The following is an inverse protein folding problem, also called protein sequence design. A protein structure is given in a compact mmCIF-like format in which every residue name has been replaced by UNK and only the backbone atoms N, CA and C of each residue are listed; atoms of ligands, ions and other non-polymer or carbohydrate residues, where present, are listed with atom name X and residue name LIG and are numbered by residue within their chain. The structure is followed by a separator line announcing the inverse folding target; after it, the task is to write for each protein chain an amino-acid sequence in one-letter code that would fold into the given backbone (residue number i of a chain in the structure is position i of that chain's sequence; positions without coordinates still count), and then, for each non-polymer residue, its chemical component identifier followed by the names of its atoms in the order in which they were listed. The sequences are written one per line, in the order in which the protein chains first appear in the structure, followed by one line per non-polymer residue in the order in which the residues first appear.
data_IF_125113969254
#
_entry.id   IF_125113969254
#
_cell.length_a   1.000
_cell.length_b   1.000
_cell.length_c   1.000
_cell.angle_alpha   90.00
_cell.angle_beta   90.00
_cell.angle_gamma   90.00
#
_symmetry.space_group_name_H-M   'P 1'
#
loop_
_entity.id
_entity.type
_entity.pdbx_description
1 polymer ?
#
# COMPACT_ATOMS: atom_id res chain seq x y z
N UNK A 1 -12.79 -5.15 -13.64
CA UNK A 1 -13.59 -5.99 -13.67
C UNK A 1 -12.03 -6.85 -14.42
N UNK A 2 -11.84 -6.73 -15.79
CA UNK A 2 -11.09 -7.46 -16.25
C UNK A 2 -9.56 -8.08 -15.25
N UNK A 3 -9.43 -7.22 -14.66
CA UNK A 3 -7.90 -6.91 -14.03
C UNK A 3 -7.91 -8.03 -12.95
N UNK A 4 -8.80 -8.31 -12.36
CA UNK A 4 -9.37 -8.54 -11.20
C UNK A 4 -9.96 -10.61 -11.84
N UNK A 5 -10.34 -10.20 -12.69
CA UNK A 5 -10.11 -11.44 -13.39
C UNK A 5 -9.19 -12.05 -13.99
N UNK A 6 -8.20 -11.71 -14.12
CA UNK A 6 -6.81 -12.30 -14.85
C UNK A 6 -5.84 -12.65 -13.85
N UNK A 7 -6.03 -11.96 -12.57
CA UNK A 7 -5.17 -11.84 -11.11
C UNK A 7 -5.80 -13.38 -10.72
N UNK A 8 -7.05 -13.46 -10.15
CA UNK A 8 -7.89 -14.54 -9.95
C UNK A 8 -7.51 -15.49 -10.27
N UNK A 9 -7.61 -15.85 -11.26
CA UNK A 9 -7.76 -17.28 -12.42
C UNK A 9 -6.25 -17.64 -12.41
N UNK A 10 -5.27 -16.49 -12.28
CA UNK A 10 -3.75 -17.30 -12.17
C UNK A 10 -3.58 -17.59 -10.66
N UNK A 11 -3.84 -17.32 -9.64
CA UNK A 11 -3.61 -17.65 -8.35
C UNK A 11 -4.24 -18.44 -7.89
N UNK A 12 -5.74 -18.75 -8.68
CA UNK A 12 -6.82 -19.76 -7.78
C UNK A 12 -5.33 -21.51 -7.72
N UNK A 13 -5.38 -21.51 -9.25
CA UNK A 13 -4.94 -22.77 -9.25
C UNK A 13 -3.45 -23.08 -8.81
N UNK A 14 -2.81 -22.06 -8.90
CA UNK A 14 -1.17 -21.64 -8.28
C UNK A 14 -1.42 -21.96 -6.40
N UNK A 15 -2.43 -21.26 -6.02
CA UNK A 15 -2.49 -21.62 -4.60
C UNK A 15 -3.12 -22.72 -4.17
N UNK A 16 -3.90 -23.97 -5.05
CA UNK A 16 -4.77 -24.81 -4.76
C UNK A 16 -3.59 -26.18 -5.08
N UNK A 17 -2.54 -26.29 -5.67
CA UNK A 17 -1.50 -26.84 -6.50
C UNK A 17 -0.02 -26.88 -6.32
N UNK A 18 0.22 -25.41 -5.71
CA UNK A 18 1.81 -25.08 -5.65
C UNK A 18 2.53 -25.77 -4.31
N UNK A 19 1.99 -26.16 -3.14
CA UNK A 19 2.44 -26.62 -2.19
C UNK A 19 2.11 -27.81 -2.69
N UNK A 20 1.44 -28.31 -2.75
CA UNK A 20 1.13 -29.86 -3.36
C UNK A 20 2.43 -30.28 -4.18
N UNK A 21 2.83 -29.82 -5.07
CA UNK A 21 3.97 -29.85 -6.17
C UNK A 21 4.70 -29.69 -5.69
N UNK A 22 5.42 -28.60 -4.95
CA UNK A 22 6.87 -28.47 -3.92
C UNK A 22 6.76 -29.49 -2.97
N UNK A 23 5.94 -29.93 -1.93
CA UNK A 23 6.34 -30.54 -1.57
C UNK A 23 6.55 -32.29 -1.70
N UNK A 24 5.49 -32.99 -2.81
CA UNK A 24 5.63 -33.93 -3.73
C UNK A 24 6.57 -34.14 -4.42
N UNK A 25 7.29 -32.93 -4.69
CA UNK A 25 8.57 -33.48 -4.98
C UNK A 25 9.95 -33.63 -4.53
N UNK A 26 9.77 -33.41 -3.25
CA UNK A 26 11.28 -33.54 -2.73
C UNK A 26 11.17 -35.00 -1.86
N UNK A 27 12.40 -35.91 -1.73
CA UNK A 27 12.15 -37.07 -0.90
C UNK A 27 11.26 -37.04 0.32
N UNK A 28 10.96 -38.07 0.96
CA UNK A 28 10.24 -38.19 1.78
C UNK A 28 10.80 -37.64 3.26
N UNK A 29 12.24 -37.84 3.34
CA UNK A 29 12.86 -37.42 4.35
C UNK A 29 13.08 -35.94 4.90
N UNK A 30 13.09 -35.23 3.29
CA UNK A 30 12.80 -33.68 3.23
C UNK A 30 11.62 -32.74 3.00
N UNK A 31 10.55 -33.38 2.80
CA UNK A 31 9.38 -33.20 2.76
C UNK A 31 8.69 -31.74 3.74
N UNK A 32 8.89 -31.99 5.13
CA UNK A 32 9.39 -31.14 5.91
C UNK A 32 9.94 -29.74 5.70
N UNK A 33 10.89 -30.13 5.53
CA UNK A 33 12.19 -28.58 4.83
C UNK A 33 11.40 -28.21 3.51
N UNK A 34 10.60 -29.28 2.80
CA UNK A 34 10.26 -28.69 1.47
C UNK A 34 9.60 -27.73 1.46
N UNK A 35 7.88 -27.89 2.60
CA UNK A 35 7.21 -27.24 2.99
C UNK A 35 7.19 -25.87 3.99
N UNK A 36 8.55 -26.00 4.94
CA UNK A 36 8.76 -24.75 5.72
C UNK A 36 9.36 -23.46 4.34
N UNK A 37 10.04 -24.28 3.46
CA UNK A 37 10.93 -23.32 1.99
C UNK A 37 9.32 -22.78 1.27
N UNK A 38 8.43 -23.36 0.94
CA UNK A 38 7.17 -23.40 0.29
C UNK A 38 6.83 -22.06 1.16
N UNK A 39 6.51 -22.08 2.52
CA UNK A 39 5.59 -21.78 3.61
C UNK A 39 6.48 -19.94 3.43
N UNK A 40 7.54 -19.78 4.21
CA UNK A 40 8.78 -19.27 3.84
C UNK A 40 8.55 -18.13 2.32
N UNK A 41 8.44 -18.79 1.35
CA UNK A 41 8.69 -17.95 -0.07
C UNK A 41 6.80 -17.63 0.10
N UNK A 42 5.39 -18.01 0.29
CA UNK A 42 4.51 -17.30 0.08
C UNK A 42 4.52 -16.51 0.91
N UNK A 43 4.57 -16.34 2.58
CA UNK A 43 4.87 -14.79 3.35
C UNK A 43 6.11 -13.60 2.60
N UNK A 44 7.00 -14.56 2.14
CA UNK A 44 7.75 -13.16 1.40
C UNK A 44 7.15 -12.68 0.18
N UNK A 45 6.82 -13.41 -0.54
CA UNK A 45 5.64 -12.95 -1.48
C UNK A 45 4.92 -11.68 -1.22
N UNK A 46 4.38 -12.58 -0.36
CA UNK A 46 2.82 -11.57 0.47
C UNK A 46 3.59 -10.01 0.64
N UNK A 47 4.71 -10.07 1.55
CA UNK A 47 5.40 -9.15 2.28
C UNK A 47 6.04 -8.23 1.54
N UNK A 48 6.29 -8.65 0.35
CA UNK A 48 7.25 -7.93 -0.61
C UNK A 48 6.11 -7.50 -1.54
N UNK A 49 5.27 -8.03 -1.81
CA UNK A 49 3.49 -7.01 -2.68
C UNK A 49 3.16 -6.03 -2.25
N UNK A 50 3.09 -6.51 -0.30
CA UNK A 50 2.46 -5.38 0.43
C UNK A 50 3.21 -3.55 0.20
N UNK A 51 4.79 -3.88 0.62
CA UNK A 51 6.16 -3.50 0.89
C UNK A 51 6.06 -2.40 -0.71
N UNK A 52 5.90 -3.44 -2.20
CA UNK A 52 6.06 -2.60 -2.81
C UNK A 52 4.61 -1.75 -3.35
N UNK A 53 3.52 -2.20 -3.18
CA UNK A 53 2.07 -1.39 -3.56
C UNK A 53 2.56 -0.31 -2.59
N UNK A 54 2.51 -0.24 -1.57
CA UNK A 54 2.82 0.76 -0.42
C UNK A 54 3.57 1.78 -1.37
N UNK A 55 4.91 1.35 -1.28
CA UNK A 55 6.08 2.15 -2.55
C UNK A 55 5.41 2.53 -3.36
N UNK A 56 4.90 1.90 -4.30
CA UNK A 56 4.32 2.96 -5.35
C UNK A 56 3.21 4.19 -5.23
N UNK A 57 2.16 3.76 -3.88
CA UNK A 57 1.42 4.56 -3.44
C UNK A 57 1.93 5.77 -2.76
N UNK A 58 2.90 5.49 -2.39
CA UNK A 58 3.50 6.77 -1.65
C UNK A 58 4.41 7.53 -2.56
N UNK A 59 5.29 6.77 -3.38
CA UNK A 59 5.76 7.71 -4.63
C UNK A 59 4.85 8.54 -5.22
N UNK A 60 3.86 7.66 -5.77
CA UNK A 60 2.68 8.63 -6.75
C UNK A 60 1.98 10.22 -5.29
N UNK A 61 2.14 9.61 -4.47
CA UNK A 61 1.10 10.61 -3.54
C UNK A 61 2.03 11.96 -3.45
N UNK A 62 3.63 11.66 -3.24
CA UNK A 62 4.55 12.30 -3.63
C UNK A 62 5.02 13.54 -4.82
N UNK A 63 4.63 12.85 -6.02
CA UNK A 63 4.49 13.81 -6.81
C UNK A 63 3.11 14.52 -7.45
N UNK A 64 2.22 13.96 -6.50
CA UNK A 64 1.11 14.33 -7.10
C UNK A 64 0.65 15.93 -5.53
N UNK A 65 1.56 15.31 -4.14
CA UNK A 65 1.18 16.26 -3.58
C UNK A 65 2.31 17.57 -3.96
N UNK A 66 3.16 17.27 -5.04
CA UNK A 66 4.32 18.36 -4.90
C UNK A 66 3.92 19.67 -5.27
N UNK A 67 2.66 19.82 -6.10
CA UNK A 67 2.25 20.84 -7.00
C UNK A 67 1.10 21.72 -6.02
N UNK A 68 0.57 21.07 -5.47
CA UNK A 68 -0.47 21.11 -4.86
C UNK A 68 -0.87 21.70 -3.59
N UNK A 69 0.01 21.61 -2.85
CA UNK A 69 0.32 22.43 -1.75
C UNK A 69 -0.66 23.41 -1.75
N UNK A 70 -1.33 24.47 -0.36
CA UNK A 70 -1.69 25.56 -0.49
C UNK A 70 -0.20 26.37 0.40
N UNK A 71 -0.02 27.40 -0.65
CA UNK A 71 1.30 28.09 -0.25
C UNK A 71 1.40 28.79 1.31
N UNK A 72 0.47 29.23 1.82
CA UNK A 72 0.22 30.04 3.73
C UNK A 72 0.37 28.26 4.34
N UNK A 73 0.84 27.50 4.06
CA UNK A 73 0.90 26.59 4.93
C UNK A 73 2.83 26.87 5.53
N UNK A 74 2.61 26.60 7.46
CA UNK A 74 4.10 26.53 7.28
C UNK A 74 4.87 25.36 6.74
N UNK A 75 6.23 25.92 6.74
CA UNK A 75 7.28 25.44 5.74
C UNK A 75 7.64 23.43 6.26
N UNK A 76 7.55 23.65 7.62
CA UNK A 76 7.46 22.11 8.46
C UNK A 76 6.34 21.05 8.27
N UNK A 77 5.30 21.92 8.40
CA UNK A 77 3.84 21.45 7.82
C UNK A 77 3.92 21.06 6.48
N UNK A 78 3.91 21.82 5.39
CA UNK A 78 4.64 21.65 4.03
C UNK A 78 5.18 20.21 3.95
N UNK A 79 6.55 20.13 4.66
CA UNK A 79 7.09 18.97 4.19
C UNK A 79 6.79 17.96 5.33
N UNK A 80 6.04 17.55 6.59
CA UNK A 80 5.40 16.47 6.94
C UNK A 80 3.88 15.86 5.78
N UNK A 81 3.49 17.17 5.45
CA UNK A 81 2.24 16.50 4.61
C UNK A 81 2.71 16.04 3.23
N UNK A 82 4.04 16.51 2.73
CA UNK A 82 4.61 16.01 1.61
C UNK A 82 4.77 14.62 1.45
N UNK A 83 5.11 13.85 2.47
CA UNK A 83 5.73 12.57 3.12
C UNK A 83 5.08 11.44 2.68
N UNK A 84 3.42 11.65 3.35
CA UNK A 84 2.58 11.01 3.40
C UNK A 84 1.33 11.44 3.82
N UNK A 85 -0.05 10.86 3.28
CA UNK A 85 -0.88 10.86 3.36
C UNK A 85 -1.27 11.15 4.72
N UNK A 86 -0.70 10.14 5.50
CA UNK A 86 -1.24 10.26 6.47
C UNK A 86 -0.43 11.15 7.74
N UNK A 87 0.52 11.62 7.65
CA UNK A 87 1.11 13.01 7.88
C UNK A 87 0.60 14.29 7.66
N UNK A 88 -0.09 14.26 6.43
CA UNK A 88 -0.72 15.00 6.14
C UNK A 88 -2.63 15.53 6.55
N UNK A 89 -3.23 13.98 7.30
CA UNK A 89 -4.06 14.35 7.86
C UNK A 89 -4.25 14.67 9.34
N UNK A 90 -3.09 14.28 9.67
CA UNK A 90 -2.07 14.63 10.98
C UNK A 90 -2.27 16.01 11.39
N UNK A 91 -1.21 16.92 10.08
CA UNK A 91 -1.07 18.18 10.11
C UNK A 91 -2.70 18.92 9.90
N UNK A 92 -3.26 18.37 9.19
CA UNK A 92 -5.12 19.27 8.96
C UNK A 92 -5.56 19.05 10.26
N UNK A 93 -5.05 18.19 11.38
CA UNK A 93 -5.97 18.21 12.43
C UNK A 93 -5.46 19.11 13.57
N UNK A 94 -4.29 19.77 13.31
CA UNK A 94 -3.18 20.54 14.23
C UNK A 94 -3.55 21.98 13.49
N UNK A 95 -3.91 22.22 12.06
CA UNK A 95 -3.98 24.04 11.58
C UNK A 95 -5.32 24.46 11.84
N UNK A 96 -5.38 25.84 11.94
CA UNK A 96 -6.39 26.14 12.21
C UNK A 96 -7.42 26.80 11.22
N UNK A 97 -9.04 26.52 11.47
CA UNK A 97 -9.70 27.24 10.11
C UNK A 97 -9.36 26.27 8.97
N UNK A 98 -9.89 27.32 8.25
CA UNK A 98 -10.10 26.49 6.33
C UNK A 98 -8.37 26.18 5.97
N UNK A 99 -7.91 26.26 6.31
CA UNK A 99 -6.55 25.32 6.43
C UNK A 99 -6.33 24.10 6.17
N UNK A 100 -6.68 23.17 7.35
CA UNK A 100 -6.71 22.30 7.32
C UNK A 100 -7.75 21.81 6.49
N UNK A 101 -9.20 21.81 5.92
CA UNK A 101 -10.34 21.44 4.91
C UNK A 101 -9.27 21.93 3.82
N UNK A 102 -9.15 22.84 3.41
CA UNK A 102 -7.96 23.10 1.94
C UNK A 102 -6.87 21.87 1.94
N UNK A 103 -5.90 21.83 3.15
CA UNK A 103 -5.12 20.63 2.89
C UNK A 103 -5.82 19.16 2.72
N UNK A 104 -6.91 18.90 2.34
CA UNK A 104 -7.27 17.62 2.65
C UNK A 104 -8.45 17.49 0.96
N UNK A 105 -8.66 18.69 0.73
CA UNK A 105 -9.36 19.13 -0.56
C UNK A 105 -9.36 18.32 -1.41
N UNK A 106 -7.89 17.82 -2.02
CA UNK A 106 -7.68 17.49 -2.93
C UNK A 106 -7.61 15.63 -2.44
N UNK A 107 -7.43 15.28 -1.48
CA UNK A 107 -7.93 13.94 -0.74
C UNK A 107 -9.32 13.62 -1.13
N UNK A 108 -10.28 14.31 -0.92
CA UNK A 108 -11.55 13.82 -0.94
C UNK A 108 -12.40 14.25 0.60
N UNK A 109 -12.20 14.93 1.23
CA UNK A 109 -12.78 15.12 2.29
C UNK A 109 -13.56 16.09 2.12
N UNK A 110 -15.22 15.88 1.94
CA UNK A 110 -16.30 16.95 2.19
C UNK A 110 -16.31 17.84 3.17
N UNK A 111 -16.06 18.89 2.76
CA UNK A 111 -16.40 20.29 3.39
C UNK A 111 -17.79 20.11 4.79
N UNK A 112 -17.64 19.95 6.19
CA UNK A 112 -18.61 20.74 6.62
C UNK A 112 -19.66 21.61 6.66
N UNK A 113 -19.73 22.21 5.55
CA UNK A 113 -20.47 23.36 5.28
C UNK A 113 -22.14 22.81 3.97
N UNK A 114 -22.88 22.58 4.26
CA UNK A 114 -23.75 22.12 3.68
C UNK A 114 -24.97 22.68 4.82
#
# INVERSE_FOLDING_TARGET
MTGFVLVYTGVSPMMALGTDLVVGSAPPEKAGSAAAMSETGMEFGIALGIAGLGSVVTAVYRDETADTLPRELPEDAAHAARDTLANADAVADELPGPLGAELLEPAGRPSPAA
#
